data_IF_207085267803
#
_entry.id   IF_207085267803
#
_cell.length_a   1.000
_cell.length_b   1.000
_cell.length_c   1.000
_cell.angle_alpha   90.00
_cell.angle_beta   90.00
_cell.angle_gamma   90.00
#
_symmetry.space_group_name_H-M   'P 1'
#
loop_
_entity.id
_entity.type
_entity.pdbx_description
1 polymer ?
#
# COMPACT_ATOMS: atom_id res chain seq x y z
N UNK A 1 9.31 14.11 9.74
CA UNK A 1 9.84 13.08 8.68
C UNK A 1 8.81 12.10 8.84
N UNK A 2 8.77 11.50 10.06
CA UNK A 2 8.33 9.89 10.18
C UNK A 2 6.44 10.37 9.65
N UNK A 3 6.01 11.04 10.41
CA UNK A 3 4.40 11.92 10.33
C UNK A 3 4.16 11.86 8.59
N UNK A 4 4.82 12.71 8.26
CA UNK A 4 4.87 12.97 6.37
C UNK A 4 4.46 11.61 5.68
N UNK A 5 5.67 10.36 6.43
CA UNK A 5 5.19 9.41 5.66
C UNK A 5 4.35 8.72 6.19
N UNK A 6 4.14 8.61 7.40
CA UNK A 6 2.37 8.03 7.74
C UNK A 6 1.37 8.96 7.21
N UNK A 7 1.16 9.78 6.76
CA UNK A 7 0.20 10.62 6.09
C UNK A 7 0.30 9.63 4.77
N UNK A 8 1.43 9.92 4.11
CA UNK A 8 1.46 9.41 2.89
C UNK A 8 0.92 7.95 2.67
N UNK A 9 1.18 7.08 3.86
CA UNK A 9 0.69 5.75 3.73
C UNK A 9 -0.64 5.65 3.57
N UNK A 10 -1.79 6.95 5.00
CA UNK A 10 -3.20 7.18 4.52
C UNK A 10 -3.94 7.34 3.43
N UNK A 11 -2.89 8.29 2.67
CA UNK A 11 -3.55 8.86 1.58
C UNK A 11 -3.51 7.36 0.52
N UNK A 12 -2.13 6.63 0.65
CA UNK A 12 -2.29 5.43 0.05
C UNK A 12 -3.86 4.66 0.36
N UNK A 13 -4.01 4.39 1.57
CA UNK A 13 -5.08 3.72 1.42
C UNK A 13 -6.17 4.13 0.77
N UNK A 14 -6.50 5.42 1.41
CA UNK A 14 -7.52 5.96 0.98
C UNK A 14 -7.43 5.75 -0.36
N UNK A 15 -6.62 5.84 -1.49
CA UNK A 15 -6.55 5.73 -2.81
C UNK A 15 -6.92 4.16 -3.06
N UNK A 16 -6.34 3.37 -2.54
CA UNK A 16 -6.69 1.75 -2.47
C UNK A 16 -8.09 1.34 -2.27
N UNK A 17 -8.57 1.67 -1.10
CA UNK A 17 -10.13 1.60 -0.90
C UNK A 17 -10.62 2.27 -1.88
N UNK A 18 -11.18 3.83 -2.36
CA UNK A 18 -11.92 3.93 -3.20
C UNK A 18 -11.44 3.96 -5.28
N UNK A 19 -10.37 3.09 -5.16
CA UNK A 19 -10.38 2.71 -6.09
C UNK A 19 -9.50 3.70 -7.20
N UNK A 20 -8.98 4.81 -6.39
CA UNK A 20 -8.81 6.11 -7.41
C UNK A 20 -7.12 5.68 -7.96
N UNK A 21 -7.45 4.97 -9.20
CA UNK A 21 -5.82 4.49 -9.91
C UNK A 21 -5.20 5.05 -9.99
N UNK A 22 -5.07 6.31 -10.53
CA UNK A 22 -4.68 7.76 -10.98
C UNK A 22 -3.71 8.16 -10.35
N UNK A 23 -4.13 8.49 -8.90
CA UNK A 23 -3.23 8.78 -7.88
C UNK A 23 -2.48 7.88 -7.21
N UNK A 24 -2.38 6.37 -7.17
CA UNK A 24 -1.59 5.68 -7.00
C UNK A 24 -0.16 6.09 -7.92
N UNK A 25 0.05 6.56 -8.66
CA UNK A 25 1.78 6.78 -9.00
C UNK A 25 2.23 8.03 -8.84
N UNK A 26 1.06 8.76 -8.37
CA UNK A 26 1.87 10.21 -8.01
C UNK A 26 1.92 10.70 -6.16
N UNK A 27 1.32 9.21 -5.57
CA UNK A 27 1.74 8.84 -4.40
C UNK A 27 2.76 8.17 -4.02
N UNK A 28 2.77 6.99 -5.04
CA UNK A 28 4.10 5.95 -4.77
C UNK A 28 5.57 7.02 -4.99
N UNK A 29 5.55 8.40 -6.06
CA UNK A 29 6.72 8.94 -6.14
C UNK A 29 7.19 9.58 -4.84
N UNK A 30 6.07 10.13 -4.22
CA UNK A 30 6.25 10.84 -3.00
C UNK A 30 6.78 9.70 -1.66
N UNK A 31 6.12 8.55 -1.80
CA UNK A 31 6.64 7.86 -0.57
C UNK A 31 7.91 7.13 -1.01
N UNK A 32 8.47 6.83 -2.02
CA UNK A 32 9.97 6.48 -2.65
C UNK A 32 10.49 7.69 -2.20
N UNK A 33 10.21 8.51 -2.10
CA UNK A 33 11.25 10.17 -1.67
C UNK A 33 10.96 10.31 -0.24
N UNK A 34 10.35 9.97 0.58
CA UNK A 34 10.19 10.09 1.65
C UNK A 34 10.98 9.12 2.35
N UNK A 35 10.63 7.62 1.49
CA UNK A 35 12.23 6.37 2.22
C UNK A 35 13.11 7.03 1.74
N UNK A 36 13.80 7.56 0.99
CA UNK A 36 15.21 8.16 1.10
C UNK A 36 15.37 8.52 1.76
N UNK A 37 14.42 9.75 2.01
CA UNK A 37 15.38 10.71 3.47
C UNK A 37 15.30 10.03 4.63
N UNK A 38 14.35 8.87 4.79
CA UNK A 38 13.97 8.46 5.90
C UNK A 38 15.69 7.43 6.59
N UNK A 39 15.68 6.78 5.34
CA UNK A 39 17.14 6.11 5.08
C UNK A 39 18.10 7.10 5.56
N UNK A 40 18.38 7.87 4.96
CA UNK A 40 19.03 9.10 4.64
C UNK A 40 19.82 9.16 6.35
N UNK A 41 18.21 9.62 6.84
CA UNK A 41 18.48 10.16 8.52
C UNK A 41 19.17 9.00 9.45
N UNK A 42 18.48 8.07 8.78
CA UNK A 42 18.68 6.40 9.71
C UNK A 42 20.51 6.05 9.66
N UNK A 43 20.79 6.34 8.63
CA UNK A 43 22.22 6.29 8.07
C UNK A 43 23.24 7.29 8.99
N UNK A 44 22.61 8.68 9.33
CA UNK A 44 23.28 9.68 9.92
C UNK A 44 23.05 9.11 11.43
N UNK A 45 22.28 9.01 11.96
CA UNK A 45 22.36 8.09 13.44
C UNK A 45 22.85 7.12 13.58
N UNK A 46 22.67 6.33 12.76
CA UNK A 46 23.50 5.09 12.35
C UNK A 46 25.75 5.59 12.94
N UNK A 47 25.60 6.25 12.03
CA UNK A 47 26.82 7.10 12.11
C UNK A 47 27.39 7.93 13.36
N UNK A 48 26.93 8.78 13.56
CA UNK A 48 26.57 9.32 14.89
C UNK A 48 26.72 8.51 16.00
N UNK A 49 26.21 7.22 16.36
CA UNK A 49 26.48 6.35 17.07
C UNK A 49 27.45 5.80 17.37
N UNK A 50 27.76 5.35 16.27
CA UNK A 50 29.31 4.54 16.14
C UNK A 50 30.31 5.46 16.71
N UNK A 51 30.47 7.20 16.02
CA UNK A 51 31.52 8.16 16.23
C UNK A 51 31.08 7.91 18.05
N UNK A 52 30.01 8.08 18.34
CA UNK A 52 29.86 8.59 19.59
C UNK A 52 30.33 7.21 21.00
N UNK A 53 30.48 6.09 20.08
CA UNK A 53 30.52 5.17 21.17
C UNK A 53 29.33 4.26 21.68
N UNK A 54 28.44 4.69 20.88
CA UNK A 54 26.82 4.40 21.39
C UNK A 54 26.41 3.02 20.75
N UNK A 55 25.74 2.06 21.56
CA UNK A 55 25.27 0.69 21.37
C UNK A 55 24.53 1.20 20.43
N UNK A 56 24.30 0.16 19.22
CA UNK A 56 23.75 0.10 18.01
C UNK A 56 22.06 -0.93 18.47
N UNK A 57 22.07 -1.50 19.60
CA UNK A 57 21.12 -2.57 20.22
C UNK A 57 20.10 -1.16 20.73
N UNK A 58 18.70 -1.79 20.51
CA UNK A 58 17.51 -1.48 20.66
C UNK A 58 17.53 -0.69 22.50
N UNK A 59 17.83 -1.60 23.10
CA UNK A 59 17.94 -1.84 24.46
C UNK A 59 18.65 -0.47 25.04
N UNK A 60 20.11 -0.52 24.16
CA UNK A 60 21.11 0.17 24.86
C UNK A 60 20.60 1.93 24.34
N UNK A 61 20.44 1.66 23.09
CA UNK A 61 20.02 3.66 22.67
C UNK A 61 18.53 4.11 22.86
N UNK A 62 17.76 3.33 23.69
CA UNK A 62 16.65 4.23 24.18
C UNK A 62 17.29 4.05 25.80
N UNK A 63 18.06 3.10 26.65
CA UNK A 63 18.66 3.92 27.82
C UNK A 63 19.85 4.52 28.11
N UNK A 64 20.50 4.66 26.58
CA UNK A 64 21.46 5.93 26.79
C UNK A 64 20.44 7.39 26.44
N UNK A 65 19.36 7.36 25.65
CA UNK A 65 18.54 8.59 25.28
C UNK A 65 18.14 8.94 26.97
N UNK A 66 17.52 7.62 27.78
CA UNK A 66 16.58 8.46 29.15
C UNK A 66 17.46 9.25 29.63
N UNK A 67 19.28 8.69 30.26
CA UNK A 67 20.02 8.89 30.55
C UNK A 67 20.66 10.66 30.32
N UNK A 68 20.31 10.75 29.13
CA UNK A 68 20.83 12.35 28.58
C UNK A 68 19.91 13.44 28.49
N UNK A 69 18.71 12.94 28.61
CA UNK A 69 17.78 13.70 28.46
C UNK A 69 16.18 13.34 28.21
N UNK A 70 15.30 13.59 29.19
CA UNK A 70 13.47 13.39 29.25
C UNK A 70 12.94 13.59 27.96
N UNK A 71 13.01 14.80 27.46
CA UNK A 71 12.68 15.31 26.52
C UNK A 71 12.85 14.20 25.19
N UNK A 72 14.11 14.26 24.91
CA UNK A 72 14.56 13.57 24.21
C UNK A 72 14.18 12.15 24.27
N UNK A 73 13.56 11.48 24.97
CA UNK A 73 13.10 10.02 25.22
C UNK A 73 11.98 10.41 24.54
N UNK A 74 10.94 11.45 25.02
CA UNK A 74 9.72 11.74 24.59
C UNK A 74 9.85 11.41 23.16
N UNK A 75 10.29 12.02 22.52
CA UNK A 75 10.54 12.47 20.83
C UNK A 75 10.89 10.82 20.46
N UNK A 76 11.81 10.21 21.35
CA UNK A 76 12.07 8.56 20.57
C UNK A 76 10.68 8.09 20.99
N UNK A 77 10.22 7.92 21.92
CA UNK A 77 9.73 7.04 21.55
C UNK A 77 8.23 6.73 20.77
N UNK A 78 7.78 8.26 20.38
CA UNK A 78 6.81 9.27 19.82
C UNK A 78 7.40 8.79 18.26
N UNK A 79 8.90 8.75 17.69
CA UNK A 79 9.36 8.37 16.51
C UNK A 79 8.93 6.52 16.22
N UNK A 80 9.26 5.75 17.35
CA UNK A 80 9.10 4.43 17.83
C UNK A 80 7.83 3.97 17.61
N UNK A 81 6.69 4.57 17.99
CA UNK A 81 5.03 4.48 17.54
C UNK A 81 4.86 4.94 16.08
N UNK A 82 5.33 6.05 15.82
CA UNK A 82 5.08 6.52 14.39
C UNK A 82 5.38 5.25 13.38
N UNK A 83 7.01 4.89 13.72
CA UNK A 83 7.33 3.56 12.67
C UNK A 83 6.57 2.36 12.85
N UNK A 84 5.96 2.16 14.22
CA UNK A 84 5.18 0.88 14.14
C UNK A 84 3.98 1.15 13.45
N UNK A 85 3.31 2.34 13.54
CA UNK A 85 2.25 2.81 12.71
C UNK A 85 2.43 2.51 11.20
N UNK A 86 3.35 3.27 10.89
CA UNK A 86 3.40 3.17 9.51
C UNK A 86 3.79 1.41 8.88
N UNK A 87 4.39 1.10 9.16
CA UNK A 87 4.55 -0.70 9.28
C UNK A 87 3.27 -1.21 8.89
N UNK A 88 2.37 -1.09 10.25
CA UNK A 88 1.07 -1.82 10.33
C UNK A 88 0.22 -1.25 8.60
N UNK A 89 0.08 0.64 8.60
CA UNK A 89 -0.55 0.73 7.32
C UNK A 89 0.16 0.34 6.09
N UNK A 90 1.79 0.24 5.88
CA UNK A 90 2.17 -0.30 4.95
C UNK A 90 1.66 -1.75 4.44
N UNK A 91 1.27 -2.64 5.45
CA UNK A 91 1.25 -4.26 5.56
C UNK A 91 0.14 -4.15 5.04
N UNK A 92 -0.78 -3.32 6.02
CA UNK A 92 -1.85 -3.23 5.14
C UNK A 92 -2.50 -2.67 3.57
N UNK A 93 -1.77 -2.06 3.25
CA UNK A 93 -1.91 -1.33 1.86
C UNK A 93 -1.09 -2.40 0.74
N UNK A 94 -0.45 -3.14 1.63
CA UNK A 94 0.10 -3.83 0.49
C UNK A 94 -0.99 -5.38 0.48
N UNK A 95 -1.94 -5.76 1.30
CA UNK A 95 -3.26 -6.69 1.35
C UNK A 95 -3.98 -6.24 0.40
N UNK A 96 -4.74 -5.05 0.63
CA UNK A 96 -5.64 -3.80 -0.25
C UNK A 96 -4.82 -4.30 -1.87
N UNK A 97 -4.10 -4.04 -1.85
CA UNK A 97 -3.26 -3.95 -3.27
C UNK A 97 -3.66 -5.36 -3.73
N UNK A 98 -3.06 -6.55 -3.20
CA UNK A 98 -2.70 -7.73 -3.84
C UNK A 98 -4.27 -8.37 -4.16
N UNK A 99 -5.40 -8.15 -2.91
CA UNK A 99 -6.73 -8.43 -3.17
C UNK A 99 -7.08 -7.35 -3.90
N UNK A 100 -7.03 -6.33 -4.44
CA UNK A 100 -7.70 -5.55 -6.13
C UNK A 100 -7.01 -6.22 -7.08
N UNK A 101 -5.86 -6.81 -7.10
CA UNK A 101 -5.31 -7.79 -8.28
C UNK A 101 -5.56 -8.71 -8.39
N UNK A 102 -5.73 -9.52 -7.54
CA UNK A 102 -6.56 -10.61 -7.47
C UNK A 102 -7.91 -10.57 -8.56
N UNK A 103 -8.64 -9.68 -7.77
CA UNK A 103 -10.24 -9.51 -8.22
C UNK A 103 -9.76 -9.35 -9.15
N UNK A 104 -8.74 -8.22 -10.17
CA UNK A 104 -9.18 -7.72 -11.53
C UNK A 104 -9.12 -9.02 -12.38
N UNK A 105 -7.94 -9.96 -11.80
CA UNK A 105 -7.65 -11.00 -12.55
C UNK A 105 -8.55 -12.17 -12.84
N UNK A 106 -9.49 -12.07 -12.14
CA UNK A 106 -10.42 -12.99 -11.70
C UNK A 106 -11.29 -12.67 -13.06
N UNK A 107 -11.82 -11.38 -12.71
CA UNK A 107 -12.37 -10.42 -13.68
C UNK A 107 -12.42 -10.37 -15.25
N UNK A 108 -10.75 -10.01 -15.32
CA UNK A 108 -10.52 -10.73 -16.70
C UNK A 108 -10.36 -11.59 -17.21
N UNK A 109 -10.53 -13.00 -16.36
CA UNK A 109 -10.39 -14.41 -16.83
C UNK A 109 -11.71 -14.68 -17.24
N UNK A 110 -12.91 -13.59 -16.06
CA UNK A 110 -14.25 -14.84 -16.42
C UNK A 110 -14.78 -13.97 -17.80
N UNK A 111 -14.42 -13.19 -17.95
CA UNK A 111 -14.73 -12.03 -19.37
C UNK A 111 -14.59 -12.67 -20.54
N UNK A 112 -13.08 -12.95 -20.75
CA UNK A 112 -11.79 -13.91 -22.10
C UNK A 112 -12.75 -15.29 -21.87
N UNK A 113 -13.29 -16.09 -20.56
CA UNK A 113 -13.90 -17.08 -20.86
C UNK A 113 -15.26 -17.36 -21.45
N UNK A 114 -15.94 -15.88 -21.16
CA UNK A 114 -16.91 -15.85 -21.65
C UNK A 114 -17.02 -15.32 -23.13
N UNK A 115 -16.31 -14.66 -23.38
CA UNK A 115 -15.75 -14.17 -24.84
C UNK A 115 -15.38 -15.52 -25.78
N UNK A 116 -14.90 -16.52 -25.30
CA UNK A 116 -14.33 -17.52 -25.65
C UNK A 116 -15.48 -18.91 -25.55
N UNK A 117 -16.47 -18.75 -24.99
CA UNK A 117 -17.58 -19.83 -25.27
C UNK A 117 -17.83 -19.86 -26.89
N UNK A 118 -17.83 -21.24 -27.07
CA UNK A 118 -18.30 -21.56 -28.68
C UNK A 118 -19.85 -21.08 -28.76
N UNK A 119 -20.28 -20.96 -29.54
CA UNK A 119 -21.66 -20.64 -29.83
C UNK A 119 -22.39 -21.49 -29.81
N UNK A 120 -23.26 -21.93 -28.65
CA UNK A 120 -24.31 -23.18 -28.34
C UNK A 120 -25.56 -23.30 -29.33
N UNK A 121 -25.08 -24.07 -30.38
CA UNK A 121 -26.13 -24.86 -31.41
C UNK A 121 -27.39 -24.75 -30.59
N UNK A 122 -28.04 -23.89 -31.31
CA UNK A 122 -29.34 -24.67 -30.51
C UNK A 122 -30.08 -25.57 -31.32
N UNK A 123 -31.37 -26.47 -30.87
CA UNK A 123 -32.19 -27.78 -31.39
C UNK A 123 -32.37 -27.57 -32.81
N UNK A 124 -32.06 -26.21 -33.61
CA UNK A 124 -32.51 -26.55 -34.75
C UNK A 124 -31.53 -26.11 -35.70
N UNK A 125 -30.35 -26.17 -35.33
CA UNK A 125 -29.05 -26.30 -35.83
C UNK A 125 -28.55 -24.61 -35.97
N UNK A 126 -28.83 -23.45 -35.47
CA UNK A 126 -28.57 -22.22 -35.58
C UNK A 126 -27.82 -21.48 -34.90
N UNK A 127 -26.75 -21.05 -35.16
CA UNK A 127 -25.98 -20.25 -33.93
C UNK A 127 -26.84 -19.21 -33.54
N UNK A 128 -26.98 -18.99 -31.93
CA UNK A 128 -27.95 -17.87 -31.35
C UNK A 128 -26.15 -17.17 -30.99
N UNK A 129 -25.63 -15.92 -31.60
CA UNK A 129 -25.14 -15.09 -30.91
C UNK A 129 -25.67 -14.56 -29.40
N UNK A 130 -24.66 -14.77 -28.33
CA UNK A 130 -24.88 -14.36 -27.52
C UNK A 130 -24.75 -12.39 -27.63
N UNK A 131 -26.40 -11.91 -28.02
CA UNK A 131 -25.99 -10.30 -28.35
C UNK A 131 -27.19 -9.43 -28.62
N UNK A 132 -28.65 -10.40 -28.58
CA UNK A 132 -29.56 -9.67 -28.94
C UNK A 132 -30.56 -9.50 -27.81
N UNK A 133 -30.37 -7.70 -26.95
CA UNK A 133 -31.21 -7.83 -25.93
C UNK A 133 -31.96 -7.84 -26.40
N UNK A 134 -33.36 -8.39 -25.34
CA UNK A 134 -34.77 -7.71 -25.48
C UNK A 134 -35.16 -6.80 -25.58
N UNK A 135 -35.78 -6.11 -26.97
CA UNK A 135 -36.27 -5.07 -26.96
C UNK A 135 -37.41 -4.72 -25.37
N UNK A 136 -37.41 -4.05 -24.83
CA UNK A 136 -38.45 -3.74 -23.74
C UNK A 136 -39.60 -3.19 -24.37
N UNK A 137 -40.97 -4.08 -24.77
CA UNK A 137 -41.93 -3.41 -25.54
C UNK A 137 -42.54 -2.33 -24.69
N UNK A 138 -42.84 -1.13 -25.11
CA UNK A 138 -43.53 -0.08 -25.16
C UNK A 138 -45.48 -0.64 -25.18
N UNK A 139 -45.88 -0.45 -24.30
CA UNK A 139 -47.09 -0.06 -24.08
C UNK A 139 -47.73 1.72 -23.35
#
# INVERSE_FOLDING_TARGET
MFEAFVGLLEEEQGILVNGRKDELSSNTTKKTKALEELQRLSDQRTSFMHTAGISLEPVGLTSWIAAQNPEAKVLWDQCLDLAKRAKRLNDLNGRLLAERLSSNQQAIHTLMTEANQPATYGPDGQTRGLGQGRPLGSA
#
